data_IF_377909184698
#
_entry.id   IF_377909184698
#
_cell.length_a   1.000
_cell.length_b   1.000
_cell.length_c   1.000
_cell.angle_alpha   90.00
_cell.angle_beta   90.00
_cell.angle_gamma   90.00
#
_symmetry.space_group_name_H-M   'P 1'
#
loop_
_entity.id
_entity.type
_entity.pdbx_description
1 polymer ?
#
# COMPACT_ATOMS: atom_id res chain seq x y z
N UNK A 1 9.40 -1.23 44.07
CA UNK A 1 8.49 -0.81 42.87
C UNK A 1 8.46 0.92 43.10
N UNK A 2 9.28 1.59 42.30
CA UNK A 2 8.79 2.80 42.12
C UNK A 2 7.73 3.52 40.92
N UNK A 3 6.79 4.08 41.49
CA UNK A 3 5.79 4.70 41.21
C UNK A 3 6.61 6.18 40.66
N UNK A 4 6.47 6.59 39.77
CA UNK A 4 6.84 7.76 38.66
C UNK A 4 5.46 8.74 39.00
N UNK A 5 5.72 9.66 40.14
CA UNK A 5 4.71 10.93 40.27
C UNK A 5 4.98 11.88 39.43
N UNK A 6 4.17 12.37 38.80
CA UNK A 6 3.94 13.55 37.42
C UNK A 6 3.64 14.44 38.79
N UNK A 7 4.33 15.64 38.92
CA UNK A 7 3.83 16.69 39.00
C UNK A 7 3.36 18.05 38.26
N UNK A 8 1.91 18.75 38.45
CA UNK A 8 1.95 19.32 38.15
C UNK A 8 2.50 20.97 37.97
N UNK A 9 3.26 21.45 36.92
CA UNK A 9 3.81 23.10 36.92
C UNK A 9 3.12 23.49 36.56
N UNK A 10 2.00 24.78 37.07
CA UNK A 10 1.44 26.20 37.07
C UNK A 10 2.18 26.89 37.15
N UNK A 11 2.45 27.19 36.46
CA UNK A 11 3.33 28.90 36.58
C UNK A 11 2.73 29.76 35.41
N UNK A 12 1.85 30.81 35.52
CA UNK A 12 1.90 31.77 34.83
C UNK A 12 2.88 32.73 34.97
N UNK A 13 4.11 33.14 33.52
CA UNK A 13 4.88 34.04 33.87
C UNK A 13 3.98 35.18 32.82
N UNK A 14 3.92 36.76 33.61
CA UNK A 14 3.80 37.88 32.97
C UNK A 14 5.49 37.96 32.26
N UNK A 15 5.75 38.34 31.27
CA UNK A 15 6.60 38.78 30.53
C UNK A 15 6.36 40.31 30.70
N UNK A 16 7.81 40.46 31.08
CA UNK A 16 8.13 42.08 31.58
C UNK A 16 9.28 42.42 30.56
N UNK A 17 9.34 43.57 29.77
CA UNK A 17 10.66 43.89 28.53
C UNK A 17 11.85 44.13 29.39
N UNK A 18 12.52 43.55 29.07
CA UNK A 18 13.92 43.63 29.35
C UNK A 18 15.06 43.02 28.23
N UNK A 19 16.20 43.90 27.97
CA UNK A 19 17.00 43.90 26.65
C UNK A 19 17.52 42.89 26.80
N UNK A 20 17.74 41.87 25.31
CA UNK A 20 18.61 40.79 25.07
C UNK A 20 20.19 41.08 25.23
N UNK A 21 20.29 40.39 26.36
CA UNK A 21 21.95 39.91 26.46
C UNK A 21 22.38 38.75 25.09
N UNK A 22 23.78 39.32 25.03
CA UNK A 22 24.34 37.96 23.77
C UNK A 22 24.85 36.65 24.27
N UNK A 23 24.33 36.41 25.48
CA UNK A 23 25.05 35.26 26.17
C UNK A 23 24.44 33.79 25.68
N UNK A 24 23.40 33.64 24.95
CA UNK A 24 22.35 32.52 25.06
C UNK A 24 22.97 31.82 23.74
N UNK A 25 23.91 31.55 22.86
CA UNK A 25 24.24 31.40 22.07
C UNK A 25 24.70 29.73 21.82
N UNK A 26 25.28 29.15 22.65
CA UNK A 26 26.10 27.73 23.22
C UNK A 26 25.29 26.75 23.46
N UNK A 27 23.97 26.93 23.74
CA UNK A 27 23.13 25.49 24.40
C UNK A 27 21.89 24.71 23.18
N UNK A 28 22.20 25.74 21.85
CA UNK A 28 21.19 24.98 21.33
C UNK A 28 21.67 24.18 19.94
N UNK A 29 23.32 23.78 20.18
CA UNK A 29 23.71 23.02 19.20
C UNK A 29 23.92 21.96 19.40
N UNK A 30 23.45 21.12 20.90
CA UNK A 30 23.82 19.78 21.59
C UNK A 30 21.85 19.20 21.09
N UNK A 31 21.24 19.78 20.42
CA UNK A 31 19.79 19.14 20.21
C UNK A 31 19.53 18.49 18.80
N UNK A 32 20.53 18.75 18.04
CA UNK A 32 20.61 18.09 16.43
C UNK A 32 21.25 17.52 16.15
N UNK A 33 21.98 16.56 17.25
CA UNK A 33 22.34 15.23 16.87
C UNK A 33 21.79 13.86 17.08
N UNK A 34 20.96 14.06 17.88
CA UNK A 34 19.62 12.80 18.22
C UNK A 34 18.94 12.53 16.69
N UNK A 35 19.43 12.31 15.70
CA UNK A 35 18.98 11.59 14.76
C UNK A 35 18.96 10.14 15.28
N UNK A 36 17.76 9.97 16.11
CA UNK A 36 17.46 8.64 16.09
C UNK A 36 17.65 7.50 15.36
N UNK A 37 18.62 7.03 15.11
CA UNK A 37 18.79 5.82 13.98
C UNK A 37 17.78 4.54 14.84
N UNK A 38 17.16 4.65 14.14
CA UNK A 38 15.62 3.40 14.68
C UNK A 38 16.72 2.37 13.77
N UNK A 39 16.83 1.40 15.02
CA UNK A 39 18.09 0.77 14.89
C UNK A 39 17.11 -0.37 13.81
N UNK A 40 17.53 -0.72 12.41
CA UNK A 40 16.90 -1.23 11.47
C UNK A 40 16.39 -2.80 12.09
N UNK A 41 15.39 -2.98 12.19
CA UNK A 41 15.32 -4.63 13.00
C UNK A 41 16.07 -6.00 12.12
N UNK A 42 16.97 -6.37 12.58
CA UNK A 42 17.98 -7.33 11.64
C UNK A 42 16.29 -8.24 10.93
N UNK A 43 16.90 -8.35 9.63
CA UNK A 43 16.50 -8.82 8.70
C UNK A 43 16.32 -10.30 9.31
N UNK A 44 15.62 -11.02 9.22
CA UNK A 44 15.25 -12.50 9.13
C UNK A 44 16.36 -13.06 8.16
N UNK A 45 16.83 -14.50 8.49
CA UNK A 45 18.06 -15.43 7.51
C UNK A 45 17.51 -15.36 6.39
N UNK A 46 16.28 -15.80 6.50
CA UNK A 46 16.14 -16.09 5.15
C UNK A 46 16.23 -15.28 3.78
N UNK A 47 16.14 -13.47 4.41
CA UNK A 47 15.92 -12.61 3.67
C UNK A 47 17.36 -12.07 3.12
N UNK A 48 17.52 -11.34 1.45
CA UNK A 48 18.56 -11.13 1.54
C UNK A 48 18.92 -9.52 2.53
N UNK A 49 20.08 -9.65 2.74
CA UNK A 49 20.58 -8.13 3.51
C UNK A 49 20.66 -6.84 2.51
N UNK A 50 21.39 -7.52 1.00
CA UNK A 50 21.50 -6.32 -0.26
C UNK A 50 20.22 -6.16 -0.77
N UNK A 51 19.36 -6.32 -0.37
CA UNK A 51 18.22 -5.47 -0.71
C UNK A 51 16.99 -4.74 0.32
N UNK A 52 16.21 -4.10 0.24
CA UNK A 52 15.70 -3.09 1.07
C UNK A 52 14.40 -4.01 1.01
N UNK A 53 13.71 -3.97 2.93
CA UNK A 53 12.89 -5.02 2.76
C UNK A 53 13.02 -6.63 3.34
N UNK A 54 12.06 -7.37 3.09
CA UNK A 54 12.63 -9.01 3.40
C UNK A 54 12.35 -9.45 1.79
N UNK A 55 13.35 -9.70 0.65
CA UNK A 55 13.66 -10.13 -0.29
C UNK A 55 14.20 -11.61 0.39
N UNK A 56 13.19 -12.62 -0.38
CA UNK A 56 13.77 -14.05 -0.08
C UNK A 56 14.95 -14.43 -0.75
N UNK A 57 16.09 -14.94 0.12
CA UNK A 57 16.95 -15.48 -1.03
C UNK A 57 17.03 -16.94 -2.11
N UNK A 58 15.71 -17.12 -2.01
CA UNK A 58 15.32 -18.40 -2.59
C UNK A 58 13.48 -17.83 -2.61
N UNK A 59 13.16 -17.62 -4.29
CA UNK A 59 12.07 -17.45 -4.44
C UNK A 59 11.50 -18.93 -5.54
N UNK A 60 10.83 -19.28 -4.13
CA UNK A 60 9.29 -20.52 -4.77
C UNK A 60 7.78 -20.17 -5.29
N UNK A 61 7.19 -19.09 -4.72
CA UNK A 61 6.45 -18.28 -5.14
C UNK A 61 6.93 -16.96 -4.94
N UNK A 62 5.54 -16.37 -5.75
CA UNK A 62 5.28 -14.70 -5.56
C UNK A 62 3.84 -14.40 -5.38
N UNK A 63 3.61 -13.91 -4.28
CA UNK A 63 2.86 -12.86 -3.67
C UNK A 63 2.06 -11.38 -4.09
N UNK A 64 0.74 -11.31 -5.19
CA UNK A 64 0.74 -9.91 -4.98
C UNK A 64 -0.52 -9.53 -4.45
N UNK A 65 -0.10 -8.94 -3.12
CA UNK A 65 -1.37 -8.07 -2.77
C UNK A 65 -1.85 -7.10 -3.87
N UNK A 66 -2.89 -7.15 -4.05
CA UNK A 66 -3.32 -6.20 -5.44
C UNK A 66 -4.14 -5.49 -4.42
N UNK A 67 -4.21 -4.77 -4.21
CA UNK A 67 -5.09 -3.25 -3.81
C UNK A 67 -5.40 -2.71 -5.48
N UNK A 68 -6.83 -2.09 -5.17
CA UNK A 68 -7.84 -1.47 -6.57
C UNK A 68 -6.86 -0.75 -6.89
N UNK A 69 -7.08 0.27 -8.38
CA UNK A 69 -6.88 0.63 -8.64
C UNK A 69 -5.34 1.51 -8.86
N UNK A 70 -4.63 0.49 -8.18
CA UNK A 70 -3.28 0.84 -8.32
C UNK A 70 -2.32 -0.17 -9.38
N UNK A 71 -2.73 0.11 -10.54
CA UNK A 71 -2.01 -0.17 -11.66
C UNK A 71 -2.16 -2.21 -11.18
N UNK A 72 -2.67 -2.69 -10.41
CA UNK A 72 -1.99 -4.25 -10.12
C UNK A 72 -2.37 -5.30 -11.33
N UNK A 73 -3.47 -4.75 -12.61
CA UNK A 73 -4.03 -5.61 -13.11
C UNK A 73 -2.52 -5.38 -13.97
N UNK A 74 -2.03 -4.54 -14.83
CA UNK A 74 -1.06 -4.34 -15.35
C UNK A 74 0.78 -5.16 -14.90
N UNK A 75 0.33 -4.72 -13.39
CA UNK A 75 1.51 -5.70 -12.54
C UNK A 75 1.51 -7.40 -13.14
N UNK A 76 0.25 -7.96 -12.80
CA UNK A 76 -0.58 -9.19 -12.58
C UNK A 76 -0.07 -9.58 -13.40
N UNK A 77 -0.32 -9.17 -15.29
CA UNK A 77 -0.19 -9.82 -15.90
C UNK A 77 1.33 -9.58 -16.90
N UNK A 78 2.07 -8.91 -15.98
CA UNK A 78 3.60 -8.81 -16.69
C UNK A 78 3.93 -10.13 -15.61
N UNK A 79 3.38 -10.05 -13.98
CA UNK A 79 4.14 -10.86 -13.27
C UNK A 79 3.85 -12.77 -13.47
N UNK A 80 2.53 -12.92 -14.40
CA UNK A 80 2.65 -14.10 -15.24
C UNK A 80 3.55 -14.47 -15.93
N UNK A 81 3.95 -13.41 -17.12
CA UNK A 81 5.13 -13.66 -17.98
C UNK A 81 6.30 -13.69 -17.25
N UNK A 82 6.68 -13.13 -16.47
CA UNK A 82 7.78 -13.19 -15.35
C UNK A 82 8.19 -14.13 -14.28
N UNK A 83 7.12 -14.78 -14.10
CA UNK A 83 6.94 -16.27 -13.40
C UNK A 83 7.25 -17.45 -14.13
N UNK A 84 6.37 -17.45 -15.43
CA UNK A 84 6.64 -18.19 -16.08
C UNK A 84 7.98 -18.62 -16.68
N UNK A 85 8.89 -17.24 -17.24
CA UNK A 85 10.08 -17.76 -17.69
C UNK A 85 10.66 -17.71 -16.50
N UNK A 86 10.65 -17.53 -14.85
CA UNK A 86 12.00 -18.28 -13.77
C UNK A 86 11.49 -20.00 -13.61
N UNK A 87 10.01 -20.15 -13.51
CA UNK A 87 10.02 -21.52 -13.27
C UNK A 87 9.73 -22.44 -14.64
N UNK A 88 10.47 -22.09 -15.75
CA UNK A 88 10.63 -23.06 -16.96
C UNK A 88 9.29 -24.15 -16.67
N UNK A 89 8.04 -23.61 -16.77
CA UNK A 89 6.95 -24.74 -16.98
C UNK A 89 6.63 -25.47 -15.72
N UNK A 90 7.02 -25.17 -14.46
CA UNK A 90 7.17 -25.87 -13.74
C UNK A 90 5.64 -24.79 -12.45
N UNK A 91 4.37 -24.93 -12.68
CA UNK A 91 3.35 -24.99 -12.18
C UNK A 91 2.51 -23.45 -12.18
N UNK A 92 1.44 -23.82 -11.71
CA UNK A 92 0.37 -22.75 -12.05
C UNK A 92 0.28 -21.42 -11.39
N UNK A 93 -0.02 -20.64 -12.42
CA UNK A 93 -0.74 -19.32 -11.70
C UNK A 93 -2.30 -19.66 -10.98
N UNK A 94 -2.37 -19.05 -10.03
CA UNK A 94 -3.79 -19.34 -9.00
C UNK A 94 -4.10 -18.21 -8.48
N UNK A 95 -5.28 -18.36 -8.77
CA UNK A 95 -6.71 -17.48 -8.43
C UNK A 95 -7.11 -18.27 -7.22
N UNK A 96 -6.75 -17.39 -6.17
CA UNK A 96 -6.72 -18.03 -5.11
C UNK A 96 -7.94 -18.08 -3.98
N UNK A 97 -9.34 -16.67 -4.43
CA UNK A 97 -10.40 -17.02 -3.72
C UNK A 97 -11.03 -16.07 -5.14
N UNK A 98 -12.00 -16.90 -5.78
CA UNK A 98 -13.05 -16.69 -6.21
C UNK A 98 -13.77 -15.39 -5.76
N UNK A 99 -13.91 -15.59 -4.47
CA UNK A 99 -14.88 -15.15 -3.83
C UNK A 99 -13.86 -13.55 -2.73
N UNK A 100 -13.85 -12.89 -3.35
CA UNK A 100 -13.64 -11.33 -2.27
C UNK A 100 -14.52 -11.07 -1.63
N UNK A 101 -13.74 -10.52 -0.06
CA UNK A 101 -15.03 -10.15 1.05
C UNK A 101 -15.76 -8.84 0.97
N UNK A 102 -15.60 -8.41 -0.56
CA UNK A 102 -15.76 -7.12 -1.06
C UNK A 102 -16.83 -6.26 -0.16
N UNK A 103 -17.89 -6.96 0.04
CA UNK A 103 -19.47 -6.20 -0.13
C UNK A 103 -19.03 -6.44 1.42
N UNK A 104 -18.85 -5.31 1.97
CA UNK A 104 -19.48 -5.11 3.52
C UNK A 104 -20.70 -3.47 2.66
N UNK A 105 -21.02 -4.43 2.09
CA UNK A 105 -22.23 -3.69 1.51
C UNK A 105 -23.16 -3.35 2.83
N UNK A 106 -23.49 -2.04 3.15
CA UNK A 106 -24.67 -1.83 4.04
C UNK A 106 -25.92 -3.05 3.67
N UNK A 107 -26.25 -3.45 5.13
CA UNK A 107 -27.39 -4.62 5.08
C UNK A 107 -28.41 -3.47 4.13
N UNK A 108 -29.06 -3.67 2.98
CA UNK A 108 -29.47 -3.16 2.24
C UNK A 108 -30.88 -2.16 2.88
N UNK A 109 -31.15 -1.56 4.03
CA UNK A 109 -32.13 -1.43 4.71
C UNK A 109 -31.96 -0.47 5.93
N UNK A 110 -31.20 0.22 6.30
CA UNK A 110 -31.46 0.37 7.64
C UNK A 110 -30.51 1.53 7.98
N UNK A 111 -30.04 2.09 7.11
CA UNK A 111 -28.90 3.24 7.07
C UNK A 111 -27.69 3.62 8.11
N UNK A 112 -28.02 2.42 8.84
CA UNK A 112 -26.52 1.81 9.90
C UNK A 112 -25.84 0.92 9.71
N UNK A 113 -24.13 1.23 9.80
CA UNK A 113 -23.70 -0.04 9.47
C UNK A 113 -23.24 -1.04 7.98
N UNK A 114 -22.19 -1.14 7.64
CA UNK A 114 -21.92 -1.66 6.72
C UNK A 114 -21.75 -3.46 7.01
N UNK A 115 -22.75 -4.05 7.31
CA UNK A 115 -22.38 -5.66 7.99
C UNK A 115 -21.73 -6.55 6.80
N UNK A 116 -20.56 -6.98 7.11
CA UNK A 116 -19.87 -7.93 6.01
C UNK A 116 -21.23 -9.20 5.90
N UNK A 117 -21.49 -9.18 4.32
CA UNK A 117 -21.51 -10.65 4.19
C UNK A 117 -21.06 -11.82 4.77
N UNK A 118 -21.30 -12.37 5.92
CA UNK A 118 -21.10 -13.36 6.93
C UNK A 118 -20.44 -14.52 5.82
N UNK A 119 -21.05 -15.06 5.14
CA UNK A 119 -20.66 -16.41 4.50
C UNK A 119 -19.49 -16.03 3.80
N UNK A 120 -19.16 -14.79 2.98
CA UNK A 120 -18.11 -14.53 2.76
C UNK A 120 -17.24 -14.14 3.72
N UNK A 121 -17.22 -13.81 5.15
CA UNK A 121 -16.21 -13.63 5.76
C UNK A 121 -16.10 -14.84 6.43
N UNK A 122 -16.45 -15.93 6.62
CA UNK A 122 -16.20 -16.96 7.60
C UNK A 122 -15.75 -17.97 6.44
N UNK A 123 -15.94 -17.49 5.28
CA UNK A 123 -14.95 -18.77 3.98
C UNK A 123 -13.73 -18.15 4.08
N UNK A 124 -13.43 -16.80 3.88
CA UNK A 124 -12.31 -15.84 3.97
C UNK A 124 -11.78 -15.97 5.27
N UNK A 125 -12.11 -16.26 6.45
CA UNK A 125 -11.78 -16.52 7.72
C UNK A 125 -10.89 -18.15 7.75
N UNK A 126 -12.03 -18.94 7.74
CA UNK A 126 -11.85 -20.28 7.37
C UNK A 126 -10.47 -20.50 6.43
N UNK A 127 -10.24 -20.13 5.14
CA UNK A 127 -9.13 -20.38 4.17
C UNK A 127 -8.13 -19.52 4.71
N UNK A 128 -8.21 -18.37 5.43
CA UNK A 128 -6.87 -17.70 6.36
C UNK A 128 -6.33 -18.89 7.60
N UNK A 129 -7.41 -19.49 7.87
CA UNK A 129 -7.27 -20.13 9.21
C UNK A 129 -6.19 -21.86 8.83
N UNK A 130 -7.25 -21.65 7.48
CA UNK A 130 -5.85 -23.03 7.36
C UNK A 130 -4.90 -23.12 6.37
N UNK A 131 -4.79 -21.82 5.56
CA UNK A 131 -3.73 -21.89 4.67
C UNK A 131 -4.19 -22.86 3.78
N UNK A 132 -4.84 -23.81 3.54
CA UNK A 132 -5.20 -24.75 2.43
C UNK A 132 -5.21 -24.17 1.54
N UNK A 133 -5.39 -22.75 1.22
CA UNK A 133 -5.54 -22.49 -0.66
C UNK A 133 -4.32 -21.95 -0.76
N UNK A 134 -2.92 -22.17 0.02
CA UNK A 134 -1.28 -22.23 -0.64
C UNK A 134 -1.24 -23.74 -1.14
N UNK A 135 -1.86 -24.22 -2.34
CA UNK A 135 -1.76 -24.99 -2.84
C UNK A 135 -0.17 -25.77 -3.23
N UNK A 136 0.17 -26.61 -3.37
CA UNK A 136 1.44 -26.86 -3.78
C UNK A 136 1.70 -26.59 -5.18
N UNK A 137 2.99 -26.08 -6.10
CA UNK A 137 2.75 -25.90 -7.07
C UNK A 137 2.53 -24.33 -7.90
N UNK A 138 1.77 -23.92 -7.23
CA UNK A 138 1.20 -22.83 -7.35
C UNK A 138 2.81 -21.74 -7.36
N UNK A 139 3.07 -20.86 -8.29
CA UNK A 139 4.04 -19.91 -8.77
C UNK A 139 3.65 -18.42 -8.41
N UNK A 140 2.45 -18.29 -8.71
CA UNK A 140 1.66 -17.23 -8.97
C UNK A 140 0.55 -16.75 -7.61
N UNK A 141 0.23 -15.88 -6.66
CA UNK A 141 -0.73 -15.60 -6.41
C UNK A 141 -0.83 -14.21 -6.52
N UNK A 142 -2.18 -13.67 -7.18
CA UNK A 142 -2.70 -12.39 -7.06
C UNK A 142 -4.27 -12.23 -6.53
N UNK A 143 -4.60 -11.90 -5.62
CA UNK A 143 -5.59 -11.25 -5.16
C UNK A 143 -6.14 -9.98 -4.33
N UNK A 144 -7.02 -9.51 -4.37
CA UNK A 144 -7.41 -8.25 -3.20
C UNK A 144 -8.24 -8.49 -2.41
N UNK A 145 -7.36 -9.42 -1.40
CA UNK A 145 -7.63 -9.21 0.22
C UNK A 145 -6.63 -8.51 0.71
N UNK A 146 -7.04 -8.25 2.10
CA UNK A 146 -6.45 -7.45 3.19
C UNK A 146 -5.07 -8.87 3.47
N UNK A 147 -3.85 -8.04 4.00
CA UNK A 147 -2.71 -8.57 4.33
C UNK A 147 -3.12 -9.75 5.20
N UNK A 148 -4.22 -10.12 5.83
CA UNK A 148 -4.14 -11.89 6.51
C UNK A 148 -4.12 -12.92 5.91
N UNK A 149 -3.79 -12.37 4.30
CA UNK A 149 -3.36 -13.73 3.78
C UNK A 149 -1.88 -13.61 3.64
N UNK A 150 -1.26 -12.71 3.76
CA UNK A 150 0.30 -12.72 3.76
C UNK A 150 0.08 -13.68 5.50
N UNK A 151 -0.44 -13.03 6.53
CA UNK A 151 -0.37 -13.63 8.01
C UNK A 151 -0.78 -15.41 7.78
N UNK A 152 -1.34 -15.82 6.93
CA UNK A 152 -2.24 -16.92 6.29
C UNK A 152 -0.77 -18.14 5.43
N UNK A 153 0.01 -17.01 5.06
CA UNK A 153 1.34 -18.15 4.29
C UNK A 153 2.14 -19.06 5.70
N UNK A 154 2.05 -20.70 5.20
CA UNK A 154 2.76 -20.87 6.49
C UNK A 154 4.13 -21.10 6.02
N UNK A 155 4.74 -21.13 7.61
CA UNK A 155 6.49 -20.42 7.79
C UNK A 155 7.25 -20.89 6.82
N UNK A 156 7.38 -21.86 6.02
CA UNK A 156 8.09 -22.34 5.14
C UNK A 156 7.76 -22.12 3.84
N UNK A 157 6.56 -21.83 3.82
CA UNK A 157 6.55 -21.24 1.93
C UNK A 157 6.63 -19.37 2.31
N UNK A 158 6.06 -18.82 3.69
CA UNK A 158 6.79 -17.75 3.93
C UNK A 158 8.19 -17.17 3.68
N UNK A 159 8.63 -18.00 4.12
CA UNK A 159 10.46 -18.19 3.71
C UNK A 159 11.45 -18.26 2.25
N UNK A 160 10.21 -18.61 1.53
CA UNK A 160 10.49 -18.39 0.13
C UNK A 160 9.23 -17.50 -1.03
N UNK A 161 8.34 -16.68 -0.12
CA UNK A 161 7.72 -16.10 -0.69
C UNK A 161 8.09 -14.41 -0.93
N UNK A 162 8.46 -14.57 -2.71
CA UNK A 162 8.44 -13.16 -2.74
C UNK A 162 7.03 -12.29 -2.20
N UNK A 163 6.75 -11.44 -1.36
CA UNK A 163 6.01 -10.20 -1.26
C UNK A 163 5.80 -8.90 -2.21
N UNK A 164 5.35 -8.07 -2.93
CA UNK A 164 4.79 -7.59 -4.11
C UNK A 164 4.10 -7.06 -3.82
N UNK A 165 3.67 -5.72 -3.13
CA UNK A 165 2.55 -4.57 -3.37
C UNK A 165 2.94 -3.07 -4.05
N UNK A 166 1.84 -2.78 -4.70
CA UNK A 166 1.52 -1.69 -5.67
C UNK A 166 0.62 -0.44 -4.95
N UNK A 167 1.34 0.61 -4.85
CA UNK A 167 0.42 1.67 -4.09
C UNK A 167 0.25 2.58 -5.30
N UNK A 168 -0.40 3.90 -5.31
CA UNK A 168 -0.89 4.95 -5.97
C UNK A 168 -1.37 5.89 -5.14
N UNK A 169 -0.86 7.23 -5.44
CA UNK A 169 -1.25 8.42 -5.25
C UNK A 169 -2.72 8.41 -4.88
N UNK A 170 -3.21 8.83 -3.88
CA UNK A 170 -4.47 8.07 -2.67
C UNK A 170 -6.05 9.06 -3.48
N UNK A 171 -5.26 10.27 -3.68
CA UNK A 171 -6.69 10.90 -4.82
C UNK A 171 -6.85 10.43 -6.02
N UNK A 172 -5.89 10.44 -6.64
CA UNK A 172 -5.80 9.91 -7.78
C UNK A 172 -6.13 8.45 -7.90
N UNK A 173 -5.82 7.16 -7.18
CA UNK A 173 -6.51 5.89 -6.76
C UNK A 173 -8.11 6.80 -6.70
N UNK A 174 -8.71 6.88 -5.81
CA UNK A 174 -10.13 7.49 -5.95
C UNK A 174 -10.73 7.71 -7.05
N UNK A 175 -10.14 8.90 -7.68
CA UNK A 175 -11.08 9.43 -8.85
C UNK A 175 -11.17 8.03 -9.93
N UNK A 176 -9.98 7.33 -9.90
CA UNK A 176 -9.78 6.20 -11.44
C UNK A 176 -10.83 5.15 -10.38
N UNK A 177 -11.26 5.01 -9.42
CA UNK A 177 -12.20 4.15 -9.00
C UNK A 177 -13.37 4.50 -9.38
N UNK A 178 -14.08 5.74 -8.88
CA UNK A 178 -14.95 6.69 -9.33
C UNK A 178 -15.48 6.09 -10.67
N UNK A 179 -14.54 6.67 -11.51
CA UNK A 179 -14.76 5.95 -12.79
C UNK A 179 -15.17 5.00 -13.54
N UNK A 180 -14.14 3.68 -12.66
CA UNK A 180 -14.68 2.42 -13.15
C UNK A 180 -15.92 1.79 -12.37
N UNK A 181 -16.55 2.37 -11.23
CA UNK A 181 -17.66 1.97 -11.10
C UNK A 181 -18.92 2.67 -11.66
N UNK A 182 -18.78 4.12 -12.35
CA UNK A 182 -19.54 4.50 -13.29
C UNK A 182 -19.50 3.79 -14.71
N UNK A 183 -18.43 3.37 -15.13
CA UNK A 183 -18.08 2.51 -16.61
C UNK A 183 -19.07 0.67 -15.65
N UNK A 184 -19.36 0.73 -14.83
CA UNK A 184 -20.24 -0.72 -14.58
C UNK A 184 -21.31 -0.12 -13.57
N UNK A 185 -21.64 0.87 -14.43
CA UNK A 185 -23.54 1.40 -13.84
C UNK A 185 -23.65 1.42 -12.83
N UNK A 186 -22.41 1.61 -11.61
CA UNK A 186 -22.63 2.00 -10.05
C UNK A 186 -23.91 2.90 -9.95
N UNK A 187 -25.07 2.90 -9.21
CA UNK A 187 -26.10 3.83 -9.06
C UNK A 187 -25.61 4.75 -8.63
N UNK A 188 -24.86 4.90 -6.83
CA UNK A 188 -24.52 5.90 -6.47
C UNK A 188 -22.83 6.67 -6.90
N UNK A 189 -22.58 6.17 -7.61
CA UNK A 189 -21.32 6.77 -8.49
C UNK A 189 -21.83 7.59 -9.76
N UNK A 190 -22.87 7.03 -10.58
CA UNK A 190 -23.85 7.50 -11.59
C UNK A 190 -24.27 8.99 -11.13
N UNK A 191 -24.86 8.82 -9.97
CA UNK A 191 -25.94 10.19 -9.27
C UNK A 191 -24.81 11.41 -8.21
N UNK A 192 -24.07 10.81 -8.77
CA UNK A 192 -22.62 12.18 -7.54
C UNK A 192 -21.90 12.47 -7.93
N UNK A 193 -20.95 13.15 -7.53
CA UNK A 193 -19.39 13.80 -7.97
C UNK A 193 -18.82 12.78 -7.07
N UNK A 194 -18.19 12.93 -7.71
CA UNK A 194 -16.49 11.88 -6.59
C UNK A 194 -16.48 12.43 -5.47
N UNK A 195 -15.88 13.55 -5.28
CA UNK A 195 -16.62 14.12 -3.75
C UNK A 195 -17.27 13.90 -3.18
N UNK A 196 -19.12 13.75 -3.67
CA UNK A 196 -19.73 13.73 -2.66
C UNK A 196 -20.06 11.78 -2.45
N UNK A 197 -19.53 11.47 -3.66
CA UNK A 197 -19.63 9.46 -3.19
C UNK A 197 -18.33 9.37 -2.37
N UNK A 198 -17.39 9.56 -2.46
CA UNK A 198 -16.23 9.13 -1.63
C UNK A 198 -16.09 9.59 0.09
N UNK A 199 -16.84 10.82 0.36
CA UNK A 199 -16.75 11.77 1.62
C UNK A 199 -17.99 11.43 1.70
N UNK A 200 -19.51 11.68 1.21
CA UNK A 200 -20.36 11.60 1.88
C UNK A 200 -21.46 10.86 1.78
N UNK A 201 -21.42 9.80 0.63
CA UNK A 201 -21.75 8.58 0.50
C UNK A 201 -21.73 7.27 1.20
N UNK A 202 -22.23 6.58 2.11
CA UNK A 202 -21.71 5.64 3.62
C UNK A 202 -21.18 4.44 2.77
N UNK A 203 -21.64 4.14 0.97
CA UNK A 203 -20.87 2.86 0.50
C UNK A 203 -19.68 3.23 -0.30
N UNK A 204 -19.26 5.01 -0.81
CA UNK A 204 -18.20 5.10 -1.00
C UNK A 204 -17.08 5.16 0.18
N UNK A 205 -17.58 5.83 1.16
CA UNK A 205 -16.56 5.57 2.11
C UNK A 205 -16.14 4.55 2.49
N UNK A 206 -17.12 3.91 2.65
CA UNK A 206 -16.54 2.01 2.79
C UNK A 206 -15.69 1.73 2.18
N UNK A 207 -15.84 1.89 0.99
CA UNK A 207 -14.61 1.52 0.17
C UNK A 207 -13.22 2.60 -0.54
N UNK A 208 -13.44 3.60 -0.24
CA UNK A 208 -12.62 4.29 -0.73
C UNK A 208 -11.48 4.74 0.74
N UNK A 209 -11.96 5.15 2.01
CA UNK A 209 -11.66 5.76 2.81
C UNK A 209 -10.24 4.93 3.64
N UNK A 210 -8.59 5.88 3.64
CA UNK A 210 -7.73 4.95 3.51
C UNK A 210 -7.57 3.67 3.47
N UNK A 211 -7.98 3.12 1.98
CA UNK A 211 -8.15 1.91 1.76
C UNK A 211 -7.03 1.32 1.59
N UNK A 212 -5.52 1.74 1.19
CA UNK A 212 -4.34 1.04 1.31
C UNK A 212 -3.78 0.94 2.26
N UNK A 213 -4.51 1.96 3.43
CA UNK A 213 -3.89 1.54 4.76
C UNK A 213 -4.97 0.34 5.20
N UNK A 214 -5.62 0.27 5.28
CA UNK A 214 -6.95 -0.90 5.83
C UNK A 214 -6.18 -2.35 4.80
N UNK A 215 -5.99 -2.20 3.82
CA UNK A 215 -5.48 -3.56 3.00
C UNK A 215 -3.99 -3.88 3.70
N UNK A 216 -3.17 -2.69 3.93
CA UNK A 216 -1.96 -3.67 4.44
C UNK A 216 -2.21 -3.41 5.86
N UNK A 217 -2.99 -3.28 6.50
CA UNK A 217 -3.16 -3.40 7.93
C UNK A 217 -4.14 -4.52 8.40
N UNK A 218 -4.36 -5.26 7.51
CA UNK A 218 -5.91 -6.51 7.53
C UNK A 218 -6.82 -6.02 8.10
N UNK A 219 -7.86 -4.96 7.64
CA UNK A 219 -8.78 -4.40 8.41
C UNK A 219 -9.62 -3.66 6.92
N UNK A 220 -9.93 -4.94 6.18
CA UNK A 220 -10.82 -4.05 5.03
C UNK A 220 -12.22 -4.80 5.12
N UNK A 221 -12.37 -5.15 6.43
CA UNK A 221 -13.74 -5.66 6.39
C UNK A 221 -14.11 -5.60 7.88
N UNK A 222 -15.74 -5.33 7.72
CA UNK A 222 -16.10 -5.39 9.31
C UNK A 222 -16.20 -6.43 10.08
N UNK A 223 -15.29 -6.55 11.36
CA UNK A 223 -15.33 -7.83 11.92
C UNK A 223 -16.67 -7.73 12.62
N UNK A 224 -17.21 -9.06 12.90
CA UNK A 224 -18.44 -9.39 13.64
C UNK A 224 -19.15 -8.86 14.08
N UNK A 225 -19.80 -7.72 12.66
CA UNK A 225 -20.71 -6.93 12.77
C UNK A 225 -20.44 -5.56 13.13
N UNK A 226 -18.89 -4.83 14.29
CA UNK A 226 -18.26 -3.83 14.08
C UNK A 226 -17.87 -3.00 13.10
N UNK A 227 -18.69 -1.59 13.14
CA UNK A 227 -17.94 -0.39 11.85
C UNK A 227 -16.87 -0.58 11.75
N UNK A 228 -16.60 -0.57 10.31
CA UNK A 228 -14.95 -0.38 10.19
C UNK A 228 -14.11 0.99 10.72
N UNK A 229 -13.33 0.39 11.15
CA UNK A 229 -12.05 1.55 11.42
C UNK A 229 -11.63 2.22 10.43
N UNK A 230 -11.69 3.77 9.59
CA UNK A 230 -11.15 3.71 8.98
C UNK A 230 -9.80 4.98 9.20
N UNK A 231 -9.61 5.03 10.54
CA UNK A 231 -8.91 5.83 10.85
C UNK A 231 -8.37 5.70 12.76
N UNK A 232 -7.18 5.38 12.69
CA UNK A 232 -6.80 5.18 13.78
C UNK A 232 -4.95 5.21 13.82
N UNK A 233 -3.92 6.06 15.04
CA UNK A 233 -2.85 5.72 15.07
C UNK A 233 -2.41 4.18 14.57
N UNK A 234 -3.02 3.42 15.28
CA UNK A 234 -3.42 1.79 15.34
C UNK A 234 -2.83 1.34 14.27
N UNK A 235 -3.80 1.17 13.29
CA UNK A 235 -4.25 1.66 11.93
C UNK A 235 -2.72 1.61 11.34
N UNK A 236 -2.74 2.74 10.87
CA UNK A 236 -1.57 3.19 10.65
C UNK A 236 -0.21 2.52 10.61
N UNK A 237 -0.16 2.80 11.74
CA UNK A 237 1.24 1.94 12.66
C UNK A 237 1.50 1.07 11.95
N UNK A 238 0.60 -0.03 12.48
CA UNK A 238 0.28 -1.43 11.77
C UNK A 238 0.92 -1.53 10.22
N UNK A 239 -0.26 -1.06 9.65
CA UNK A 239 0.07 -0.63 7.72
C UNK A 239 1.72 -0.24 7.15
N UNK A 240 1.95 0.68 8.41
CA UNK A 240 3.51 1.17 8.64
C UNK A 240 4.74 0.06 8.48
N UNK A 241 3.90 -0.89 9.64
CA UNK A 241 4.99 -1.91 9.99
C UNK A 241 5.30 -3.21 8.35
N UNK A 242 4.27 -3.16 8.04
CA UNK A 242 4.01 -4.35 7.33
C UNK A 242 4.53 -3.74 5.72
N UNK A 243 4.76 -2.87 5.80
CA UNK A 243 5.45 -2.15 4.32
C UNK A 243 6.79 -2.64 4.25
N UNK A 244 7.46 -2.91 5.35
CA UNK A 244 8.68 -3.36 6.03
C UNK A 244 9.17 -4.64 5.69
N UNK A 245 8.21 -5.46 5.21
CA UNK A 245 7.71 -6.67 4.84
C UNK A 245 7.61 -7.15 3.92
N UNK A 246 7.65 -6.11 2.53
CA UNK A 246 7.45 -6.13 1.32
C UNK A 246 8.94 -6.57 0.82
N UNK A 247 9.14 -7.42 -0.05
CA UNK A 247 10.17 -7.10 -0.89
C UNK A 247 10.23 -6.11 -1.86
N UNK A 248 8.59 -5.78 -2.47
CA UNK A 248 8.86 -5.00 -3.52
C UNK A 248 7.77 -4.08 -3.05
N UNK A 249 7.52 -2.92 -3.21
CA UNK A 249 6.33 -2.00 -2.85
C UNK A 249 6.63 -1.42 -4.17
N UNK A 250 6.26 -1.08 -5.24
CA UNK A 250 6.04 -0.84 -6.53
C UNK A 250 5.18 0.66 -6.04
N UNK A 251 5.13 1.67 -7.33
CA UNK A 251 4.48 2.90 -7.47
C UNK A 251 3.57 2.56 -8.55
N UNK A 252 2.20 3.16 -9.08
CA UNK A 252 1.47 3.23 -9.99
C UNK A 252 2.27 4.22 -11.28
N UNK A 253 2.14 5.43 -10.65
CA UNK A 253 3.26 6.49 -11.50
C UNK A 253 4.79 6.24 -11.97
N UNK A 254 5.38 4.73 -11.46
CA UNK A 254 6.66 4.59 -11.67
C UNK A 254 6.40 2.90 -12.01
N UNK A 255 5.45 2.37 -12.70
CA UNK A 255 5.01 1.19 -12.85
C UNK A 255 6.24 -0.17 -14.00
N UNK A 256 6.82 0.84 -14.57
CA UNK A 256 7.63 0.17 -15.49
C UNK A 256 9.18 -0.24 -14.57
N UNK A 257 9.65 0.77 -13.46
CA UNK A 257 10.62 0.36 -13.05
C UNK A 257 10.12 -0.49 -11.84
N UNK A 258 9.10 -0.40 -11.39
CA UNK A 258 8.75 -1.53 -10.60
C UNK A 258 8.90 -2.83 -11.18
N UNK A 259 8.41 -3.06 -12.31
CA UNK A 259 9.22 -4.06 -12.71
C UNK A 259 10.36 -4.43 -13.53
N UNK A 260 10.97 -3.60 -13.63
CA UNK A 260 12.47 -3.67 -13.77
C UNK A 260 13.34 -4.27 -12.07
N UNK A 261 12.75 -3.87 -11.03
CA UNK A 261 13.31 -4.13 -9.99
C UNK A 261 12.39 -5.66 -9.35
N UNK A 262 11.24 -5.90 -10.02
CA UNK A 262 10.82 -7.37 -9.84
C UNK A 262 11.67 -8.51 -10.76
N UNK A 263 12.01 -8.18 -12.33
CA UNK A 263 13.10 -9.01 -12.88
C UNK A 263 14.41 -8.90 -12.03
N UNK A 264 15.07 -8.13 -11.62
CA UNK A 264 16.08 -7.90 -10.89
C UNK A 264 15.98 -8.61 -9.36
N UNK A 265 15.46 -8.92 -8.68
CA UNK A 265 14.73 -9.58 -7.59
C UNK A 265 14.57 -11.36 -7.52
N UNK A 266 14.02 -11.29 -8.91
CA UNK A 266 13.77 -12.69 -9.34
C UNK A 266 14.64 -13.19 -10.15
N UNK A 267 15.80 -12.74 -10.44
CA UNK A 267 17.45 -13.20 -10.78
C UNK A 267 16.96 -13.09 -12.49
N UNK A 268 16.30 -12.14 -13.26
CA UNK A 268 16.01 -12.03 -14.50
C UNK A 268 17.19 -10.86 -15.00
N UNK A 269 17.96 -10.99 -15.60
CA UNK A 269 19.47 -10.15 -15.96
C UNK A 269 18.16 -9.47 -17.09
N UNK A 270 18.25 -8.09 -17.07
CA UNK A 270 17.82 -7.02 -17.99
C UNK A 270 17.69 -5.77 -17.85
N UNK A 271 18.41 -4.79 -18.72
CA UNK A 271 18.68 -3.46 -17.94
C UNK A 271 17.64 -2.47 -18.38
N UNK A 272 16.47 -2.86 -19.16
CA UNK A 272 15.09 -2.45 -19.88
C UNK A 272 14.13 -2.97 -18.86
N UNK A 273 12.90 -2.01 -19.36
CA UNK A 273 12.00 -2.58 -18.26
C UNK A 273 11.46 -3.18 -19.46
N UNK A 274 10.39 -3.87 -19.12
CA UNK A 274 9.65 -4.11 -20.95
C UNK A 274 8.74 -3.43 -21.34
N UNK A 275 8.94 -3.34 -22.78
CA UNK A 275 7.75 -2.44 -23.43
C UNK A 275 6.82 -3.15 -23.61
N UNK A 276 5.83 -2.50 -23.91
CA UNK A 276 4.43 -2.02 -24.24
C UNK A 276 3.45 -2.97 -23.95
N UNK A 277 3.40 -3.01 -22.20
CA UNK A 277 2.62 -3.31 -21.50
C UNK A 277 0.84 -1.77 -22.02
N UNK A 278 -0.22 -2.73 -22.03
CA UNK A 278 -1.58 -1.68 -22.40
C UNK A 278 -1.64 -1.54 -21.35
N UNK A 279 -0.77 -0.43 -21.04
CA UNK A 279 -0.89 0.27 -19.81
C UNK A 279 -2.11 1.37 -20.23
N UNK A 280 -3.37 0.81 -20.25
CA UNK A 280 -4.44 1.52 -20.40
C UNK A 280 -4.32 3.01 -19.40
N UNK A 281 -3.53 4.28 -20.41
CA UNK A 281 -3.60 5.61 -19.36
C UNK A 281 -4.88 6.35 -19.58
N UNK A 282 -5.40 5.55 -19.03
CA UNK A 282 -7.04 6.00 -18.59
C UNK A 282 -6.66 6.82 -17.84
N UNK A 283 -5.99 7.50 -16.85
CA UNK A 283 -5.77 8.58 -16.68
C UNK A 283 -6.17 9.36 -17.05
N UNK A 284 -5.49 10.16 -18.55
CA UNK A 284 -5.37 11.15 -19.52
C UNK A 284 -6.90 11.09 -19.92
N UNK A 285 -7.87 10.16 -20.05
CA UNK A 285 -9.38 9.88 -20.11
C UNK A 285 -10.13 10.89 -19.13
N UNK A 286 -9.40 10.86 -17.83
CA UNK A 286 -10.34 11.56 -16.67
C UNK A 286 -9.44 13.04 -15.90
N UNK A 287 -8.14 13.24 -16.94
CA UNK A 287 -8.03 14.83 -16.50
C UNK A 287 -8.26 15.76 -17.23
N UNK A 288 -8.54 17.27 -16.90
CA UNK A 288 -8.40 17.53 -15.95
C UNK A 288 -8.99 17.94 -14.46
N UNK A 289 -8.40 16.83 -13.39
CA UNK A 289 -9.58 17.01 -11.88
C UNK A 289 -8.81 18.26 -11.39
N UNK A 290 -10.36 18.64 -10.82
CA UNK A 290 -9.64 20.40 -10.21
C UNK A 290 -8.71 20.02 -8.92
N UNK A 291 -8.03 20.68 -8.68
CA UNK A 291 -7.19 20.55 -7.40
C UNK A 291 -7.68 20.70 -6.19
N UNK A 292 -8.88 21.51 -5.92
CA UNK A 292 -9.13 21.48 -4.88
C UNK A 292 -10.27 20.09 -4.48
N UNK A 293 -10.55 19.75 -5.50
CA UNK A 293 -10.83 18.23 -5.35
C UNK A 293 -9.90 16.94 -5.08
N UNK A 294 -9.16 17.14 -5.97
CA UNK A 294 -7.55 16.43 -5.23
C UNK A 294 -7.38 16.39 -3.75
N UNK A 295 -7.21 17.70 -3.30
CA UNK A 295 -7.10 18.49 -1.93
C UNK A 295 -7.91 17.48 -0.75
N UNK A 296 -8.97 17.49 -0.92
CA UNK A 296 -10.47 17.58 -0.69
C UNK A 296 -10.40 15.39 -0.43
N UNK A 297 -9.82 14.93 -1.58
CA UNK A 297 -9.72 13.47 -1.62
C UNK A 297 -8.36 13.25 -0.53
N UNK A 298 -7.69 14.04 -0.33
CA UNK A 298 -6.31 13.40 0.38
C UNK A 298 -6.80 14.36 1.67
N UNK A 299 -7.14 14.99 2.01
CA UNK A 299 -7.60 15.38 3.43
C UNK A 299 -8.42 14.45 4.16
N UNK A 300 -9.47 13.76 2.81
CA UNK A 300 -9.99 12.40 3.37
C UNK A 300 -9.13 10.89 3.25
N UNK A 301 -7.99 10.94 2.84
CA UNK A 301 -7.26 9.47 3.03
C UNK A 301 -5.93 10.35 3.55
N UNK A 302 -5.95 10.47 4.77
CA UNK A 302 -4.64 11.18 5.19
C UNK A 302 -3.64 10.07 5.72
N UNK A 303 -4.27 8.53 6.42
CA UNK A 303 -3.57 7.61 6.24
C UNK A 303 -2.77 6.91 5.09
N UNK A 304 -3.58 6.98 4.03
CA UNK A 304 -3.17 6.61 2.74
C UNK A 304 -1.76 7.72 2.05
N UNK A 305 -2.27 8.93 2.43
CA UNK A 305 -1.27 10.01 2.07
C UNK A 305 0.05 9.75 2.98
N UNK A 306 0.01 9.26 4.56
CA UNK A 306 1.14 9.06 4.93
C UNK A 306 1.87 7.90 4.75
N UNK A 307 1.10 6.81 4.16
CA UNK A 307 1.58 5.35 3.79
C UNK A 307 2.09 5.17 2.23
N UNK A 308 1.91 6.31 1.89
CA UNK A 308 2.21 6.54 0.33
C UNK A 308 3.49 7.08 0.16
N UNK A 309 3.81 8.13 1.22
CA UNK A 309 5.04 8.94 1.46
C UNK A 309 5.96 7.88 1.86
N UNK A 310 5.77 7.12 2.85
CA UNK A 310 6.63 5.96 2.79
C UNK A 310 7.10 5.24 2.06
N UNK A 311 6.01 4.83 1.12
CA UNK A 311 6.45 3.45 -0.25
C UNK A 311 7.32 4.47 -0.69
N UNK A 312 6.81 5.66 -1.59
CA UNK A 312 7.92 6.71 -2.18
C UNK A 312 9.55 6.56 -1.70
N UNK A 313 9.62 6.86 -0.22
CA UNK A 313 11.05 6.38 0.08
C UNK A 313 11.27 4.89 0.05
N UNK A 314 10.69 4.06 -0.04
CA UNK A 314 10.92 2.34 0.26
C UNK A 314 11.59 2.34 -1.37
N UNK A 315 10.44 3.01 -2.01
CA UNK A 315 10.73 2.51 -3.60
C UNK A 315 11.98 3.40 -3.87
N UNK A 316 12.18 4.32 -3.71
CA UNK A 316 13.73 5.29 -3.81
C UNK A 316 14.98 4.43 -3.39
N UNK A 317 14.78 3.55 -2.24
CA UNK A 317 15.84 2.64 -1.70
C UNK A 317 16.10 1.33 -3.22
N UNK A 318 14.54 1.13 -3.47
CA UNK A 318 15.24 0.16 -4.50
C UNK A 318 15.84 0.07 -5.65
N UNK A 319 15.27 1.40 -6.17
CA UNK A 319 16.48 1.77 -7.44
C UNK A 319 17.55 1.70 -7.09
N UNK A 320 18.30 2.64 -6.28
CA UNK A 320 18.89 2.53 -5.89
C UNK A 320 20.21 1.41 -5.60
N UNK A 321 19.54 0.39 -5.24
CA UNK A 321 19.85 -0.82 -4.81
C UNK A 321 20.12 -1.32 -5.48
N UNK A 322 19.48 -1.22 -6.96
CA UNK A 322 19.88 -1.77 -8.23
C UNK A 322 20.90 -0.75 -9.49
N UNK A 323 21.57 0.16 -9.06
CA UNK A 323 22.22 1.25 -9.30
C UNK A 323 21.71 2.15 -10.18
N UNK A 324 20.13 2.42 -10.03
CA UNK A 324 19.27 3.55 -10.44
C UNK A 324 19.09 4.77 -9.91
N UNK A 325 19.53 5.70 -10.04
CA UNK A 325 19.43 6.96 -9.70
C UNK A 325 17.96 7.76 -9.50
N UNK A 326 17.62 8.15 -8.56
CA UNK A 326 16.08 8.92 -8.41
C UNK A 326 16.47 9.96 -9.18
N UNK A 327 17.29 10.41 -10.05
CA UNK A 327 17.45 11.66 -10.79
C UNK A 327 17.09 11.14 -12.19
N UNK A 328 17.45 10.20 -12.81
CA UNK A 328 17.64 9.89 -14.43
C UNK A 328 16.23 10.19 -14.84
N UNK A 329 15.52 10.08 -14.12
CA UNK A 329 14.29 10.18 -14.62
C UNK A 329 13.07 11.39 -14.65
N UNK A 330 13.66 12.53 -14.20
CA UNK A 330 13.20 13.80 -14.17
C UNK A 330 13.00 14.33 -15.89
N UNK A 331 14.63 13.52 -16.70
CA UNK A 331 14.02 14.13 -18.18
C UNK A 331 13.55 13.12 -19.15
N UNK A 332 13.49 11.57 -18.65
CA UNK A 332 12.34 10.98 -19.75
C UNK A 332 11.43 11.23 -19.50
N UNK A 333 10.73 11.80 -18.37
CA UNK A 333 9.26 12.22 -18.88
C UNK A 333 9.30 13.46 -19.53
N UNK A 334 10.09 14.37 -19.36
CA UNK A 334 9.76 15.66 -20.00
C UNK A 334 10.18 15.21 -21.27
N UNK A 335 10.81 14.34 -21.84
CA UNK A 335 10.94 13.89 -23.41
C UNK A 335 9.97 13.15 -23.95
N UNK A 336 9.21 12.68 -23.15
CA UNK A 336 8.03 12.01 -23.69
C UNK A 336 7.15 12.92 -23.28
N UNK A 337 6.72 13.65 -22.80
CA UNK A 337 5.68 14.83 -22.74
C UNK A 337 5.39 16.00 -23.57
N UNK A 338 6.76 15.99 -24.26
CA UNK A 338 7.13 17.13 -25.35
C UNK A 338 7.13 16.62 -26.82
N UNK A 339 6.42 15.53 -26.77
CA UNK A 339 6.37 14.38 -28.14
C UNK A 339 5.07 14.03 -27.92
#
# INVERSE_FOLDING_TARGET
APLCAIAPFLGWVRMHNAPVSKRCICLLLILCGAIASRARRAKPEYCRTDLPGCCPKVVEHVLLLHIEKTGGTSLRTFLQSAVKRRFKGRGAICNYLKHMPYQCQPSSAAGGNSSCNARNYAYYQSAITTGDHFRRGCKLTSSHHDFRIVDAIPPHIRNTTLLIVNLRDPAGRAVSHFHMLRRHRDPGALNSTVVDYFVRNPLGVAISRNRMTRVMAGEFCCKKGLPAVYESDALYGRARARLEEFCVVGLTSRVQETMLYVQHVLGQVTDRPPKNLHYHNNANRYQPVDPAVLQQLDEFNGNDVELYKQAEGRFGAQMLAIGRSATDNSTAAAAEAGA
#
